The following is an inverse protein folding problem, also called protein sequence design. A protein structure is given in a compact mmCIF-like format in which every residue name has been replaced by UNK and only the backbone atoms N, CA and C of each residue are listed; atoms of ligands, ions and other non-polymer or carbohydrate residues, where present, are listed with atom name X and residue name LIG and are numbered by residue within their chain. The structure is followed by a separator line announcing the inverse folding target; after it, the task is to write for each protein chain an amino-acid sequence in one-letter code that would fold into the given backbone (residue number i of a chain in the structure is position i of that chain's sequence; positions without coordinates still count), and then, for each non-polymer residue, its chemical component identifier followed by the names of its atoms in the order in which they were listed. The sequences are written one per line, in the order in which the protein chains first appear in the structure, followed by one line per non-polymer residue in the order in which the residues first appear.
data_IF_000213784781
#
_entry.id   IF_000213784781
#
_cell.length_a   1.000
_cell.length_b   1.000
_cell.length_c   1.000
_cell.angle_alpha   90.00
_cell.angle_beta   90.00
_cell.angle_gamma   90.00
#
_symmetry.space_group_name_H-M   'P 1'
#
loop_
_entity.id
_entity.type
_entity.pdbx_description
1 polymer ?
#
# COMPACT_ATOMS: atom_id res chain seq x y z
N UNK A 1 24.29 27.47 -8.51
CA UNK A 1 23.47 26.61 -7.95
C UNK A 1 23.95 25.08 -8.97
N UNK A 2 23.88 24.36 -8.07
CA UNK A 2 24.09 22.77 -9.18
C UNK A 2 23.43 22.64 -10.19
N UNK A 3 23.39 22.38 -11.41
CA UNK A 3 22.08 22.00 -12.44
C UNK A 3 21.52 20.89 -11.79
N UNK A 4 20.65 21.08 -12.76
CA UNK A 4 19.63 19.78 -12.35
C UNK A 4 20.25 18.84 -13.26
N UNK A 5 20.08 17.29 -12.58
CA UNK A 5 20.84 15.83 -12.89
C UNK A 5 19.61 15.36 -14.24
N UNK A 6 18.24 16.01 -14.12
CA UNK A 6 17.07 16.18 -15.20
C UNK A 6 17.33 16.94 -16.46
N UNK A 7 17.05 16.70 -17.58
CA UNK A 7 16.58 17.21 -18.65
C UNK A 7 15.43 17.14 -19.18
N UNK A 8 14.29 17.78 -19.20
CA UNK A 8 13.33 18.02 -20.34
C UNK A 8 13.31 18.57 -21.35
N UNK A 9 12.87 17.63 -22.07
CA UNK A 9 13.21 18.94 -23.60
C UNK A 9 12.52 17.62 -24.52
N UNK A 10 12.01 18.31 -25.80
CA UNK A 10 11.54 16.78 -27.05
C UNK A 10 11.06 16.42 -26.74
N UNK A 11 9.75 16.28 -25.69
CA UNK A 11 9.20 15.35 -25.40
C UNK A 11 9.33 13.99 -24.37
N UNK A 12 10.91 14.76 -23.87
CA UNK A 12 11.62 13.31 -23.13
C UNK A 12 12.09 13.95 -22.00
N UNK A 13 12.00 13.04 -20.91
CA UNK A 13 12.78 13.34 -19.68
C UNK A 13 14.18 11.84 -19.89
N UNK A 14 15.40 12.99 -19.53
CA UNK A 14 16.39 12.52 -19.47
C UNK A 14 16.98 12.63 -18.14
N UNK A 15 17.82 11.72 -17.51
CA UNK A 15 18.61 11.90 -16.28
C UNK A 15 20.04 11.95 -16.43
N UNK A 16 20.98 12.57 -16.28
CA UNK A 16 22.40 12.66 -16.74
C UNK A 16 22.66 12.07 -18.09
N UNK A 17 21.90 12.03 -18.61
CA UNK A 17 22.36 11.84 -20.32
C UNK A 17 21.04 10.81 -20.87
N UNK A 18 20.79 10.02 -19.70
CA UNK A 18 19.86 8.49 -20.17
C UNK A 18 18.35 9.17 -19.83
N UNK A 19 17.86 8.77 -21.76
CA UNK A 19 16.48 8.86 -21.73
C UNK A 19 15.82 7.75 -20.41
N UNK A 20 14.58 8.84 -19.50
CA UNK A 20 14.04 7.73 -19.00
C UNK A 20 12.12 7.72 -19.71
N UNK A 21 12.07 8.87 -20.26
CA UNK A 21 10.52 8.72 -20.67
C UNK A 21 10.97 9.26 -22.47
N UNK A 22 10.32 8.64 -23.00
CA UNK A 22 9.85 9.05 -24.41
C UNK A 22 7.89 9.61 -24.94
N UNK A 23 7.68 10.33 -25.64
CA UNK A 23 6.84 10.62 -26.55
C UNK A 23 5.97 11.05 -25.07
N UNK A 24 6.22 12.12 -24.04
CA UNK A 24 6.18 13.03 -22.83
C UNK A 24 4.93 13.66 -23.62
N UNK A 25 3.51 13.65 -23.18
CA UNK A 25 2.41 14.05 -23.76
C UNK A 25 2.60 15.99 -23.49
N UNK A 26 1.78 17.38 -24.73
CA UNK A 26 2.50 18.18 -24.29
C UNK A 26 1.86 19.25 -23.34
N UNK A 27 0.99 18.14 -22.94
CA UNK A 27 0.47 18.77 -21.74
C UNK A 27 0.75 18.82 -20.08
N UNK A 28 2.18 18.23 -20.67
CA UNK A 28 2.73 17.19 -19.13
C UNK A 28 4.17 18.42 -18.81
N UNK A 29 4.25 18.58 -18.06
CA UNK A 29 5.44 19.75 -17.47
C UNK A 29 6.50 18.72 -16.48
N UNK A 30 7.37 19.31 -16.50
CA UNK A 30 8.32 19.26 -15.34
C UNK A 30 9.14 20.08 -14.92
N UNK A 31 8.80 20.24 -13.60
CA UNK A 31 10.02 21.50 -12.88
C UNK A 31 10.73 20.82 -11.55
N UNK A 32 11.75 21.87 -11.47
CA UNK A 32 12.50 20.75 -10.40
C UNK A 32 12.34 20.88 -9.02
N UNK A 33 13.30 20.50 -8.14
CA UNK A 33 12.05 20.76 -6.75
C UNK A 33 12.59 21.95 -6.40
N UNK A 34 13.33 22.63 -6.61
CA UNK A 34 13.85 23.75 -6.04
C UNK A 34 12.87 25.10 -6.66
N UNK A 35 12.03 24.66 -7.62
CA UNK A 35 11.51 26.06 -8.49
C UNK A 35 10.09 25.76 -7.92
N UNK A 36 9.63 24.78 -7.32
CA UNK A 36 8.20 24.77 -6.89
C UNK A 36 8.56 24.67 -4.87
N UNK A 37 9.55 24.23 -4.88
CA UNK A 37 9.95 24.53 -3.16
C UNK A 37 10.73 25.36 -2.79
N UNK A 38 10.45 26.85 -2.82
CA UNK A 38 11.16 27.86 -2.55
C UNK A 38 11.47 27.78 -0.48
N UNK A 39 10.17 27.61 0.08
CA UNK A 39 10.15 27.42 1.49
C UNK A 39 9.25 25.95 2.10
N UNK A 40 9.47 26.31 3.73
CA UNK A 40 8.41 24.96 3.94
C UNK A 40 8.12 25.05 5.60
N UNK A 41 7.15 25.05 6.27
CA UNK A 41 7.14 24.68 7.83
C UNK A 41 8.15 23.44 8.17
N UNK A 42 8.42 22.62 7.45
CA UNK A 42 9.34 21.60 7.95
C UNK A 42 10.69 21.59 8.78
N UNK A 43 10.90 20.86 9.51
CA UNK A 43 12.41 21.32 10.53
C UNK A 43 13.58 21.81 9.42
N UNK A 44 14.17 22.89 9.90
CA UNK A 44 15.34 23.18 8.97
C UNK A 44 16.05 22.68 8.98
N UNK A 45 16.64 21.15 9.44
CA UNK A 45 17.59 20.08 9.05
C UNK A 45 16.67 19.29 7.87
N UNK A 46 15.63 19.03 7.77
CA UNK A 46 15.02 18.37 6.71
C UNK A 46 14.63 19.25 5.26
N UNK A 47 14.21 20.96 5.60
CA UNK A 47 14.32 21.66 4.43
C UNK A 47 16.09 21.71 3.90
N UNK A 48 17.12 21.75 4.70
CA UNK A 48 18.36 21.62 4.14
C UNK A 48 18.61 20.95 3.53
N UNK A 49 18.50 19.63 4.21
CA UNK A 49 18.90 18.33 3.36
C UNK A 49 17.76 18.06 1.77
N UNK A 50 16.65 18.56 1.99
CA UNK A 50 16.16 18.63 0.58
C UNK A 50 16.76 19.43 -0.14
N UNK A 51 17.32 20.85 0.46
CA UNK A 51 17.78 21.96 -0.85
C UNK A 51 19.08 21.17 -1.38
N UNK A 52 19.93 20.91 -0.42
CA UNK A 52 21.14 19.87 -0.57
C UNK A 52 21.31 19.16 -1.77
N UNK A 53 19.96 18.61 -1.91
CA UNK A 53 19.91 17.26 -3.09
C UNK A 53 18.75 17.97 -4.05
N UNK A 54 18.26 19.22 -4.42
CA UNK A 54 17.11 19.88 -5.03
C UNK A 54 17.26 19.73 -6.69
N UNK A 55 18.34 19.56 -6.94
CA UNK A 55 18.73 19.33 -8.14
C UNK A 55 19.25 17.81 -9.01
N UNK A 56 18.72 16.96 -7.72
CA UNK A 56 18.27 15.44 -7.74
C UNK A 56 17.03 15.08 -7.93
N UNK A 57 16.16 15.66 -8.09
CA UNK A 57 14.27 15.64 -7.65
C UNK A 57 13.71 16.64 -8.54
N UNK A 58 12.85 16.49 -8.98
CA UNK A 58 11.42 17.61 -9.30
C UNK A 58 9.95 16.47 -9.78
N UNK A 59 9.10 17.16 -10.03
CA UNK A 59 7.63 17.37 -10.52
C UNK A 59 7.26 17.16 -11.39
N UNK A 60 6.54 16.27 -12.01
CA UNK A 60 5.34 16.36 -12.96
C UNK A 60 4.39 16.92 -12.47
N UNK A 61 4.58 18.04 -13.78
CA UNK A 61 2.90 18.61 -13.11
C UNK A 61 2.21 18.32 -14.62
N UNK A 62 0.67 18.64 -14.90
CA UNK A 62 0.08 18.67 -16.25
C UNK A 62 -1.11 19.40 -15.90
N UNK A 63 -1.38 19.73 -17.23
CA UNK A 63 -2.67 20.77 -17.59
C UNK A 63 -3.89 19.79 -18.73
N UNK A 64 -4.84 20.58 -18.43
CA UNK A 64 -6.28 19.82 -19.20
C UNK A 64 -6.81 21.27 -19.80
N UNK A 65 -7.74 21.16 -20.64
CA UNK A 65 -8.56 22.05 -21.50
C UNK A 65 -8.85 22.73 -20.73
N UNK A 66 -9.96 22.08 -19.96
CA UNK A 66 -11.38 22.25 -18.75
C UNK A 66 -11.47 22.17 -17.79
N UNK A 67 -11.46 22.44 -16.19
CA UNK A 67 -11.18 21.88 -14.88
C UNK A 67 -12.21 20.93 -15.10
N UNK A 68 -11.47 19.73 -14.62
CA UNK A 68 -11.92 18.41 -14.01
C UNK A 68 -11.58 18.42 -12.73
N UNK A 69 -13.07 17.74 -12.22
CA UNK A 69 -12.10 16.74 -10.68
C UNK A 69 -12.13 15.55 -10.96
N UNK A 70 -11.42 14.69 -12.32
CA UNK A 70 -10.51 14.13 -12.58
C UNK A 70 -9.96 14.03 -13.90
N UNK A 71 -9.03 15.01 -14.15
CA UNK A 71 -7.96 15.14 -15.24
C UNK A 71 -6.80 13.70 -15.39
N UNK A 72 -6.70 13.24 -16.24
CA UNK A 72 -5.86 12.09 -16.51
C UNK A 72 -4.97 12.33 -17.80
N UNK A 73 -3.67 12.07 -18.08
CA UNK A 73 -2.98 12.11 -18.88
C UNK A 73 -1.63 10.94 -18.43
N UNK A 74 -1.10 10.52 -19.66
CA UNK A 74 -0.16 9.83 -19.39
C UNK A 74 1.14 10.46 -19.44
N UNK A 75 2.46 9.58 -18.61
CA UNK A 75 3.74 10.31 -17.80
C UNK A 75 4.48 9.98 -19.69
N UNK A 76 4.04 9.42 -20.59
CA UNK A 76 4.86 9.05 -21.79
C UNK A 76 5.39 7.68 -21.71
N UNK A 77 6.17 7.21 -22.72
CA UNK A 77 6.87 5.65 -22.44
C UNK A 77 7.84 5.33 -22.27
N UNK A 78 8.11 4.63 -21.25
CA UNK A 78 9.29 3.85 -20.59
C UNK A 78 9.27 2.40 -21.33
N UNK A 79 10.34 2.49 -22.25
CA UNK A 79 11.04 1.40 -22.82
C UNK A 79 12.32 0.58 -23.03
N UNK A 80 12.42 -0.66 -22.97
CA UNK A 80 13.94 -0.95 -22.84
C UNK A 80 14.63 -0.52 -21.32
N UNK A 81 13.97 -0.80 -20.47
CA UNK A 81 14.57 -0.74 -19.73
C UNK A 81 13.91 -1.70 -17.87
N UNK A 82 14.71 -2.36 -17.75
CA UNK A 82 14.18 -3.26 -16.24
C UNK A 82 14.01 -2.41 -15.49
N UNK A 83 12.96 -2.35 -14.38
CA UNK A 83 12.50 -1.92 -13.22
C UNK A 83 12.51 -2.55 -12.38
N UNK A 84 12.26 -1.99 -10.92
CA UNK A 84 11.86 -2.67 -9.83
C UNK A 84 10.95 -1.70 -9.57
N UNK A 85 9.65 -2.44 -9.16
CA UNK A 85 8.30 -1.93 -8.60
C UNK A 85 8.31 -1.95 -7.04
N UNK A 86 7.75 -1.57 -6.21
CA UNK A 86 7.07 -1.99 -5.27
C UNK A 86 5.49 -0.94 -4.65
N UNK A 87 4.39 -1.99 -5.22
CA UNK A 87 3.48 -1.11 -5.27
C UNK A 87 2.54 -1.88 -4.17
N UNK A 88 1.54 -1.69 -3.58
CA UNK A 88 0.74 -2.00 -2.68
C UNK A 88 -0.41 -2.88 -3.16
N UNK A 89 -0.99 -3.97 -2.60
CA UNK A 89 -1.44 -5.17 -3.29
C UNK A 89 -2.27 -5.96 -2.42
N UNK A 90 -1.77 -6.10 -1.26
CA UNK A 90 -3.16 -5.97 -0.18
C UNK A 90 -2.59 -5.18 0.81
N UNK A 91 -2.83 -4.98 1.95
CA UNK A 91 -2.97 -3.68 3.00
C UNK A 91 -2.62 -3.92 4.22
N UNK A 92 -1.85 -5.32 4.13
CA UNK A 92 -1.50 -5.91 5.09
C UNK A 92 -0.57 -7.31 4.97
N UNK A 93 -0.79 -7.75 3.89
CA UNK A 93 -0.07 -8.79 3.07
C UNK A 93 -0.43 -8.20 1.69
N UNK A 94 0.41 -9.38 0.38
CA UNK A 94 0.35 -8.74 -0.59
C UNK A 94 -0.73 -9.81 -1.59
N UNK A 95 -1.23 -9.82 -2.27
CA UNK A 95 -1.41 -10.84 -3.74
C UNK A 95 -2.37 -10.22 -4.85
N UNK A 96 -2.76 -10.65 -6.05
CA UNK A 96 -3.10 -10.22 -7.24
C UNK A 96 -4.50 -10.48 -7.33
N UNK A 97 -5.08 -9.98 -7.40
CA UNK A 97 -6.91 -10.23 -8.12
C UNK A 97 -7.35 -9.16 -9.02
N UNK A 98 -7.87 -9.90 -10.49
CA UNK A 98 -8.51 -9.37 -11.80
C UNK A 98 -9.96 -9.63 -11.35
N UNK A 99 -10.55 -8.97 -12.05
CA UNK A 99 -11.81 -9.17 -12.27
C UNK A 99 -12.71 -8.30 -13.23
N UNK A 100 -13.75 -8.07 -13.50
CA UNK A 100 -15.32 -7.15 -14.80
C UNK A 100 -16.23 -6.84 -14.37
N UNK A 101 -16.39 -7.11 -12.87
CA UNK A 101 -17.70 -6.49 -12.22
C UNK A 101 -17.59 -5.94 -10.80
N UNK A 102 -18.23 -5.57 -10.13
CA UNK A 102 -18.26 -4.82 -8.79
C UNK A 102 -18.58 -6.01 -8.24
N UNK A 103 -19.38 -6.88 -8.22
CA UNK A 103 -19.48 -8.72 -7.51
C UNK A 103 -18.11 -8.92 -7.27
N UNK A 104 -17.11 -8.78 -8.13
CA UNK A 104 -15.52 -9.78 -7.90
C UNK A 104 -14.82 -9.12 -6.98
N UNK A 105 -15.31 -7.85 -7.10
CA UNK A 105 -14.28 -6.81 -5.52
C UNK A 105 -14.79 -7.40 -4.00
N UNK A 106 -13.32 -8.26 -3.66
CA UNK A 106 -12.76 -8.22 -2.48
C UNK A 106 -12.91 -6.76 -1.76
N UNK A 107 -13.90 -7.11 -0.95
CA UNK A 107 -13.84 -6.79 0.35
C UNK A 107 -12.83 -6.16 0.99
N UNK A 108 -12.89 -5.27 2.42
CA UNK A 108 -11.71 -4.99 3.22
C UNK A 108 -10.42 -4.84 2.20
N UNK A 109 -10.40 -4.25 1.28
CA UNK A 109 -9.61 -3.87 0.25
C UNK A 109 -9.41 -1.85 0.71
N UNK A 110 -8.39 -1.97 1.89
CA UNK A 110 -7.94 -0.92 2.57
C UNK A 110 -7.23 0.64 0.91
N UNK A 111 -7.15 -0.56 -0.10
CA UNK A 111 -6.71 0.40 -1.66
C UNK A 111 -7.06 -0.56 -2.65
N UNK A 112 -8.44 -0.15 -3.20
CA UNK A 112 -8.46 -0.78 -4.37
C UNK A 112 -8.01 -0.05 -6.09
N UNK A 113 -7.86 -0.68 -6.41
CA UNK A 113 -7.16 -0.33 -8.14
C UNK A 113 -8.44 -0.65 -9.25
N UNK A 114 -9.63 0.34 -9.00
CA UNK A 114 -10.26 0.24 -9.73
C UNK A 114 -9.89 1.16 -11.50
N UNK A 115 -11.31 0.75 -12.78
CA UNK A 115 -11.74 1.57 -13.36
C UNK A 115 -13.07 1.55 -13.35
N UNK A 116 -13.63 2.53 -12.78
CA UNK A 116 -14.88 2.65 -11.93
C UNK A 116 -15.12 4.32 -11.72
N UNK A 117 -16.57 4.94 -12.01
CA UNK A 117 -16.92 6.42 -12.03
C UNK A 117 -17.24 6.75 -10.45
N UNK A 118 -16.10 7.29 -10.25
CA UNK A 118 -15.99 8.06 -8.64
C UNK A 118 -17.11 8.82 -8.60
N UNK A 119 -17.59 9.45 -7.68
CA UNK A 119 -18.27 10.52 -6.67
C UNK A 119 -16.82 11.28 -6.28
N UNK A 120 -16.67 12.34 -6.76
CA UNK A 120 -15.28 13.60 -6.93
C UNK A 120 -15.96 14.59 -5.84
N UNK A 121 -15.45 15.09 -4.85
CA UNK A 121 -16.02 16.17 -4.48
C UNK A 121 -15.91 17.50 -5.47
N UNK A 122 -16.98 18.08 -6.22
CA UNK A 122 -16.79 18.63 -7.24
C UNK A 122 -16.63 20.28 -7.01
N UNK A 123 -16.55 20.39 -5.48
CA UNK A 123 -16.00 21.73 -5.44
C UNK A 123 -14.65 22.16 -5.42
N UNK A 124 -13.86 21.24 -5.69
CA UNK A 124 -12.29 21.48 -6.43
C UNK A 124 -12.11 21.06 -7.76
N UNK A 125 -12.33 21.96 -9.07
CA UNK A 125 -11.94 21.54 -10.11
C UNK A 125 -10.33 22.36 -10.38
N UNK A 126 -10.19 21.72 -11.53
CA UNK A 126 -8.55 22.38 -11.29
C UNK A 126 -8.08 22.01 -12.89
N UNK A 127 -7.64 22.74 -13.47
CA UNK A 127 -7.08 23.07 -14.98
C UNK A 127 -5.85 22.74 -15.45
N UNK A 128 -4.73 23.16 -13.78
CA UNK A 128 -3.36 22.80 -13.91
C UNK A 128 -3.31 22.35 -12.93
N UNK A 129 -1.88 21.07 -12.60
CA UNK A 129 -1.09 20.68 -11.25
C UNK A 129 -0.43 20.84 -11.82
N UNK A 130 0.90 21.18 -10.49
CA UNK A 130 2.39 21.34 -11.04
C UNK A 130 2.60 20.86 -9.84
N UNK A 131 2.35 19.56 -9.45
CA UNK A 131 3.53 19.12 -8.19
C UNK A 131 2.26 17.49 -7.94
N UNK A 132 2.30 17.01 -9.15
CA UNK A 132 1.70 15.10 -9.14
C UNK A 132 2.77 14.46 -8.46
N UNK A 133 3.69 14.09 -9.42
CA UNK A 133 4.64 12.59 -9.29
C UNK A 133 5.97 13.29 -8.97
N UNK A 134 6.53 13.04 -8.04
CA UNK A 134 7.86 13.29 -7.53
C UNK A 134 8.84 11.94 -8.46
N UNK A 135 9.70 12.60 -8.80
CA UNK A 135 10.87 11.54 -9.52
C UNK A 135 12.22 12.23 -8.73
N UNK A 136 13.13 11.64 -8.32
CA UNK A 136 13.95 11.17 -7.75
C UNK A 136 15.27 10.50 -8.41
N UNK A 137 16.31 10.83 -8.53
CA UNK A 137 17.61 10.18 -8.80
C UNK A 137 18.68 10.07 -7.57
N UNK A 138 19.38 9.01 -7.10
CA UNK A 138 20.55 9.10 -6.65
C UNK A 138 21.38 8.04 -6.81
N UNK A 139 22.48 8.33 -6.43
CA UNK A 139 23.61 7.03 -6.70
C UNK A 139 23.65 6.06 -5.62
N UNK A 140 22.84 6.10 -4.80
CA UNK A 140 23.14 4.87 -3.51
C UNK A 140 21.77 4.59 -3.76
N UNK A 141 20.87 3.52 -3.71
CA UNK A 141 19.65 2.77 -3.70
C UNK A 141 18.81 3.17 -2.13
N UNK A 142 19.91 3.24 -1.35
CA UNK A 142 19.79 3.14 0.73
C UNK A 142 19.37 4.72 0.84
N UNK A 143 19.77 5.33 -0.13
CA UNK A 143 19.86 6.62 0.24
C UNK A 143 18.36 7.33 -0.80
N UNK A 144 18.33 7.04 -1.79
CA UNK A 144 16.94 7.31 -2.59
C UNK A 144 15.55 7.42 -2.13
N UNK A 145 15.34 6.17 -1.65
CA UNK A 145 14.18 6.65 -0.55
C UNK A 145 14.22 7.64 0.55
N UNK A 146 15.43 7.87 1.02
CA UNK A 146 15.38 8.73 2.08
C UNK A 146 15.54 9.97 1.62
N UNK A 147 16.29 10.62 0.61
CA UNK A 147 15.78 11.95 -0.52
C UNK A 147 14.96 11.96 -0.67
N UNK A 148 14.39 10.90 -1.44
CA UNK A 148 12.87 11.05 -1.70
C UNK A 148 11.79 11.51 -0.67
N UNK A 149 11.88 11.00 -0.15
CA UNK A 149 10.82 10.76 1.37
C UNK A 149 11.23 12.46 2.13
N UNK A 150 12.27 12.44 2.21
CA UNK A 150 12.82 14.17 2.81
C UNK A 150 12.18 15.12 1.58
N UNK A 151 12.06 14.93 0.07
CA UNK A 151 11.71 16.53 -0.61
C UNK A 151 10.43 16.14 -0.23
N UNK A 152 9.62 15.02 -0.64
CA UNK A 152 8.00 14.60 0.02
C UNK A 152 7.60 15.33 1.09
N UNK A 153 8.49 15.35 1.63
CA UNK A 153 8.19 15.48 3.29
C UNK A 153 8.38 16.90 3.37
N UNK A 154 8.80 17.18 2.93
CA UNK A 154 9.44 19.06 2.94
C UNK A 154 8.66 19.87 1.73
N UNK A 155 7.97 19.44 1.19
CA UNK A 155 6.78 19.67 -0.02
C UNK A 155 5.49 19.75 0.44
N UNK A 156 4.94 18.31 1.14
CA UNK A 156 3.90 18.33 1.45
C UNK A 156 3.69 18.93 2.44
N UNK A 157 4.31 18.65 3.52
CA UNK A 157 4.33 19.10 5.09
C UNK A 157 3.21 17.73 5.82
N UNK A 158 2.73 17.45 5.22
CA UNK A 158 1.59 16.35 5.54
C UNK A 158 1.57 15.21 6.57
N UNK A 159 2.81 15.06 6.71
CA UNK A 159 3.10 13.76 7.35
C UNK A 159 4.63 14.00 8.26
N UNK A 160 5.01 12.61 8.96
CA UNK A 160 6.20 12.87 9.72
C UNK A 160 6.98 11.59 9.02
N UNK A 161 8.54 11.82 8.86
CA UNK A 161 9.13 10.74 8.55
C UNK A 161 9.18 9.91 10.02
N UNK A 162 10.52 8.63 9.50
CA UNK A 162 10.72 7.74 10.41
C UNK A 162 11.70 8.51 11.65
N UNK A 163 12.37 8.97 11.21
CA UNK A 163 13.42 10.02 12.04
C UNK A 163 12.65 10.97 12.77
N UNK A 164 11.46 11.58 12.42
CA UNK A 164 10.39 12.75 13.10
C UNK A 164 10.01 12.44 14.14
N UNK A 165 9.79 10.93 14.59
CA UNK A 165 8.80 10.23 15.32
C UNK A 165 9.83 9.33 16.52
N UNK A 166 9.85 9.60 18.11
CA UNK A 166 9.87 8.50 18.96
C UNK A 166 9.16 7.03 18.37
N UNK A 167 9.95 6.54 18.51
CA UNK A 167 9.54 4.57 18.61
C UNK A 167 9.59 4.01 19.53
N UNK A 168 8.36 3.50 19.78
CA UNK A 168 7.88 3.26 21.57
C UNK A 168 9.25 2.00 21.45
N UNK A 169 9.85 1.31 22.69
CA UNK A 169 10.59 0.46 23.16
C UNK A 169 10.12 -1.17 23.03
N UNK A 170 8.45 -1.04 22.77
CA UNK A 170 7.72 -2.36 21.38
C UNK A 170 7.99 -3.05 20.16
N UNK A 171 8.81 -1.74 19.91
CA UNK A 171 9.52 -2.38 18.14
C UNK A 171 10.37 -2.89 18.49
N UNK A 172 11.77 -3.18 19.04
CA UNK A 172 12.64 -3.64 19.62
C UNK A 172 12.36 -5.10 19.88
N UNK A 173 11.38 -5.49 20.12
CA UNK A 173 10.83 -6.76 21.12
C UNK A 173 10.49 -8.29 19.69
N UNK A 174 10.56 -9.15 20.23
CA UNK A 174 9.78 -10.24 19.46
C UNK A 174 7.87 -10.01 19.91
N UNK A 175 7.76 -10.27 19.33
CA UNK A 175 6.07 -10.16 19.04
C UNK A 175 5.15 -11.08 18.24
N UNK A 176 4.22 -11.73 18.11
CA UNK A 176 3.48 -12.88 17.79
C UNK A 176 2.11 -11.96 17.22
N UNK A 177 1.64 -12.35 15.76
CA UNK A 177 0.80 -12.05 15.12
C UNK A 177 -0.24 -13.58 15.01
N UNK A 178 -1.57 -13.66 15.96
CA UNK A 178 -2.96 -14.65 15.28
C UNK A 178 -2.48 -15.20 13.73
N UNK A 179 -2.71 -14.35 12.90
CA UNK A 179 -3.18 -14.52 11.29
C UNK A 179 -2.64 -15.96 10.84
N UNK A 180 -1.04 -15.97 10.66
CA UNK A 180 -0.73 -17.49 10.14
C UNK A 180 -1.03 -18.74 11.07
N UNK A 181 -1.57 -18.59 12.11
CA UNK A 181 -1.91 -19.57 13.38
C UNK A 181 -3.58 -19.67 13.37
N UNK A 182 -4.27 -18.87 12.85
CA UNK A 182 -5.31 -19.26 13.34
C UNK A 182 -6.40 -18.65 12.11
N UNK A 183 -6.19 -17.84 11.59
CA UNK A 183 -6.49 -17.00 10.05
C UNK A 183 -7.90 -16.68 10.42
N UNK A 184 -8.82 -16.51 10.50
CA UNK A 184 -10.13 -15.98 10.18
C UNK A 184 -10.66 -16.82 11.78
N UNK A 185 -10.28 -18.02 12.53
CA UNK A 185 -10.96 -18.80 13.48
C UNK A 185 -9.76 -18.22 14.94
N UNK A 186 -9.83 -16.69 14.98
CA UNK A 186 -9.25 -16.69 16.46
C UNK A 186 -10.36 -16.52 17.58
N UNK A 187 -9.54 -17.82 18.55
CA UNK A 187 -10.44 -18.55 19.66
C UNK A 187 -9.69 -17.76 20.85
N UNK A 188 -10.16 -17.28 22.16
CA UNK A 188 -8.83 -17.46 23.32
C UNK A 188 -7.94 -18.82 23.87
N UNK A 189 -9.08 -19.69 23.60
CA UNK A 189 -8.00 -21.20 23.88
C UNK A 189 -7.18 -21.36 23.14
N UNK A 190 -7.05 -21.01 21.71
CA UNK A 190 -5.99 -20.60 20.85
C UNK A 190 -4.88 -20.04 21.33
N UNK A 191 -5.54 -19.02 21.36
CA UNK A 191 -4.35 -17.77 21.57
C UNK A 191 -3.43 -18.11 22.77
N UNK A 192 -4.67 -18.68 23.86
CA UNK A 192 -3.63 -18.94 25.30
C UNK A 192 -2.65 -19.91 24.90
N UNK A 193 -3.15 -21.00 24.43
CA UNK A 193 -2.06 -22.50 23.85
C UNK A 193 -0.57 -22.04 23.54
N UNK A 194 -0.90 -21.09 22.40
CA UNK A 194 0.13 -20.23 21.43
C UNK A 194 1.12 -19.63 22.06
N UNK A 195 0.42 -18.33 23.18
CA UNK A 195 1.41 -17.73 24.37
C UNK A 195 2.14 -18.97 25.27
N UNK A 196 1.12 -19.73 25.77
CA UNK A 196 2.22 -20.94 26.55
C UNK A 196 3.02 -21.47 25.90
N UNK A 197 2.81 -21.89 24.47
CA UNK A 197 3.81 -22.90 23.31
C UNK A 197 5.35 -21.84 23.58
N UNK A 198 4.64 -20.66 23.22
CA UNK A 198 5.89 -19.78 23.44
C UNK A 198 6.70 -19.62 24.77
N UNK A 199 6.03 -19.33 25.70
CA UNK A 199 6.59 -19.51 26.80
C UNK A 199 7.33 -20.85 27.28
N UNK A 200 6.83 -22.01 27.10
CA UNK A 200 7.66 -22.91 27.27
C UNK A 200 9.04 -23.36 26.56
N UNK A 201 8.57 -22.64 25.66
CA UNK A 201 9.62 -23.05 24.34
C UNK A 201 10.94 -22.12 24.66
N UNK A 202 10.67 -20.80 25.75
CA UNK A 202 11.86 -20.10 26.31
C UNK A 202 11.83 -19.04 25.20
N UNK A 203 10.77 -18.40 24.28
CA UNK A 203 10.64 -17.48 23.49
C UNK A 203 9.38 -16.89 23.54
N UNK A 204 9.01 -16.08 24.83
CA UNK A 204 7.81 -15.70 25.33
C UNK A 204 7.84 -14.49 23.97
N UNK A 205 6.80 -14.30 23.75
CA UNK A 205 6.50 -12.52 23.21
C UNK A 205 5.83 -11.73 24.22
N UNK A 206 6.33 -10.28 23.57
CA UNK A 206 6.28 -9.12 24.52
C UNK A 206 4.74 -8.09 24.25
N UNK A 207 4.86 -8.73 22.63
CA UNK A 207 3.07 -8.41 22.63
C UNK A 207 2.60 -9.08 21.64
N UNK A 208 1.17 -8.97 21.74
CA UNK A 208 -0.18 -10.03 20.54
C UNK A 208 -0.17 -8.92 20.21
N UNK A 209 -0.78 -9.30 18.53
CA UNK A 209 -1.36 -8.67 17.93
C UNK A 209 -2.65 -9.95 17.48
N UNK A 210 -4.01 -9.21 17.99
CA UNK A 210 -4.98 -10.19 17.82
C UNK A 210 -5.41 -9.39 16.00
N UNK A 211 -4.92 -10.27 15.23
CA UNK A 211 -5.20 -10.21 13.73
C UNK A 211 -7.09 -10.68 13.82
N UNK A 212 -7.97 -10.52 11.96
CA UNK A 212 -8.66 -10.49 11.83
C UNK A 212 -8.94 -11.81 12.09
N UNK A 213 -10.39 -12.41 12.47
CA UNK A 213 -11.33 -13.30 12.85
C UNK A 213 -11.18 -13.30 14.57
N UNK A 214 -11.35 -12.46 15.28
CA UNK A 214 -12.21 -12.78 16.55
C UNK A 214 -13.44 -11.65 16.57
N UNK A 215 -13.56 -10.73 15.63
CA UNK A 215 -14.71 -9.93 15.52
C UNK A 215 -16.02 -10.61 15.50
N UNK A 216 -17.51 -10.08 15.74
CA UNK A 216 -18.28 -10.34 15.13
C UNK A 216 -18.50 -9.43 13.80
N UNK A 217 -18.68 -9.77 12.56
CA UNK A 217 -19.10 -9.04 11.36
C UNK A 217 -20.02 -9.22 10.51
N UNK A 218 -20.71 -8.58 9.56
CA UNK A 218 -21.53 -8.50 9.40
C UNK A 218 -21.76 -8.10 7.33
N UNK A 219 -22.34 -8.40 6.24
CA UNK A 219 -22.66 -8.27 5.16
C UNK A 219 -23.46 -7.01 5.39
N UNK A 220 -23.42 -5.90 4.21
CA UNK A 220 -24.20 -5.14 3.58
C UNK A 220 -25.49 -4.91 3.64
N UNK A 221 -25.23 -6.66 2.97
CA UNK A 221 -26.91 -7.06 2.16
C UNK A 221 -27.42 -8.27 3.63
N UNK A 222 -26.67 -7.93 4.74
CA UNK A 222 -27.46 -9.63 5.68
C UNK A 222 -28.30 -8.94 6.34
N UNK A 223 -29.07 -9.61 7.45
CA UNK A 223 -29.53 -8.84 8.39
C UNK A 223 -29.18 -8.18 9.64
N UNK A 224 -29.10 -7.11 10.03
CA UNK A 224 -28.25 -7.05 11.11
C UNK A 224 -28.20 -7.23 12.22
N UNK A 225 -28.56 -8.11 12.35
CA UNK A 225 -28.94 -8.54 13.97
C UNK A 225 -28.35 -9.98 13.92
N UNK A 226 -27.69 -10.55 12.98
CA UNK A 226 -27.34 -11.80 12.80
C UNK A 226 -25.65 -11.59 12.57
N UNK A 227 -24.70 -12.62 12.95
CA UNK A 227 -23.43 -12.73 12.08
C UNK A 227 -23.22 -13.43 10.76
N UNK A 228 -22.02 -12.89 10.08
CA UNK A 228 -22.12 -13.73 8.96
C UNK A 228 -21.17 -14.98 9.54
N UNK A 229 -21.53 -16.41 8.92
CA UNK A 229 -21.25 -17.32 9.07
C UNK A 229 -20.83 -18.18 7.52
N UNK A 230 -19.58 -18.67 7.77
CA UNK A 230 -18.95 -19.94 6.98
C UNK A 230 -18.18 -18.39 5.88
N UNK A 231 -17.33 -17.72 6.10
CA UNK A 231 -16.56 -16.78 5.90
C UNK A 231 -15.22 -17.48 5.29
N UNK A 232 -14.99 -17.92 4.29
CA UNK A 232 -13.80 -18.90 3.41
C UNK A 232 -12.85 -17.94 3.24
N UNK A 233 -11.32 -18.72 4.20
CA UNK A 233 -10.11 -17.86 3.37
C UNK A 233 -10.11 -17.56 1.84
N UNK A 234 -10.24 -16.54 1.62
CA UNK A 234 -10.04 -16.05 0.17
C UNK A 234 -9.84 -14.96 0.13
N UNK A 235 -10.99 -13.61 1.08
CA UNK A 235 -10.92 -12.12 0.86
C UNK A 235 -12.57 -12.58 0.82
N UNK A 236 -13.08 -12.79 1.12
CA UNK A 236 -14.56 -12.42 1.76
C UNK A 236 -14.97 -12.22 2.78
N UNK A 237 -14.18 -12.21 4.02
CA UNK A 237 -14.23 -11.60 5.19
C UNK A 237 -14.42 -10.18 5.44
N UNK A 238 -14.33 -9.71 4.06
CA UNK A 238 -13.81 -8.13 4.04
C UNK A 238 -15.09 -7.02 3.50
N UNK A 239 -15.05 -7.12 3.14
CA UNK A 239 -16.91 -5.97 3.26
C UNK A 239 -17.78 -6.68 4.25
N UNK A 240 -17.48 -7.31 5.03
CA UNK A 240 -18.21 -7.79 6.15
C UNK A 240 -17.50 -6.80 6.92
N UNK A 241 -18.68 -5.68 7.93
CA UNK A 241 -17.73 -4.68 8.44
C UNK A 241 -17.72 -5.09 9.54
N UNK A 242 -17.42 -4.72 10.42
CA UNK A 242 -17.34 -4.72 12.35
C UNK A 242 -18.69 -4.53 12.18
N UNK A 243 -19.80 -4.96 13.03
CA UNK A 243 -20.87 -4.91 13.47
C UNK A 243 -20.72 -4.55 14.95
N UNK A 244 -20.44 -4.76 15.91
CA UNK A 244 -20.39 -5.35 17.33
C UNK A 244 -19.05 -5.36 17.52
N UNK A 245 -18.54 -5.04 19.10
CA UNK A 245 -17.55 -5.41 19.92
C UNK A 245 -17.45 -6.55 20.94
N UNK A 246 -18.39 -7.82 20.30
CA UNK A 246 -18.87 -8.42 21.36
C UNK A 246 -17.89 -9.84 20.37
N UNK A 247 -17.52 -10.66 20.97
CA UNK A 247 -16.90 -12.10 20.71
C UNK A 247 -17.46 -12.94 19.88
N UNK A 248 -17.26 -12.92 19.05
CA UNK A 248 -18.47 -13.64 18.10
C UNK A 248 -18.49 -15.07 17.79
N UNK A 249 -19.53 -15.26 17.34
CA UNK A 249 -19.98 -16.64 17.93
C UNK A 249 -19.81 -17.42 16.38
N UNK A 250 -18.46 -17.68 16.51
CA UNK A 250 -17.48 -18.35 15.54
C UNK A 250 -17.85 -19.49 15.87
N UNK A 251 -18.99 -20.40 16.90
CA UNK A 251 -18.46 -21.76 16.92
C UNK A 251 -18.96 -22.89 16.67
N UNK A 252 -19.56 -22.18 15.65
CA UNK A 252 -20.84 -23.33 14.17
C UNK A 252 -19.98 -23.56 12.89
N UNK A 253 -18.63 -23.36 12.78
CA UNK A 253 -18.05 -23.29 11.76
C UNK A 253 -17.11 -25.04 11.66
N UNK A 254 -17.75 -26.08 11.91
CA UNK A 254 -17.63 -27.16 11.82
C UNK A 254 -18.71 -28.04 11.85
N UNK A 255 -19.42 -28.30 11.26
CA UNK A 255 -19.99 -29.61 10.87
C UNK A 255 -19.80 -30.70 9.32
N UNK A 256 -18.89 -29.88 8.51
CA UNK A 256 -19.00 -30.32 7.05
C UNK A 256 -17.65 -30.92 7.19
N UNK A 257 -16.42 -30.71 7.88
CA UNK A 257 -15.33 -31.39 7.44
C UNK A 257 -14.82 -32.60 8.25
N UNK A 258 -14.59 -34.08 7.37
CA UNK A 258 -14.44 -35.14 8.10
C UNK A 258 -13.22 -35.81 9.22
N UNK A 259 -13.05 -36.65 9.89
CA UNK A 259 -12.32 -36.91 10.77
C UNK A 259 -11.56 -37.27 10.24
N UNK A 260 -11.29 -37.52 9.07
CA UNK A 260 -9.82 -38.17 7.79
C UNK A 260 -9.17 -36.92 7.88
N UNK A 261 -9.38 -36.11 7.55
CA UNK A 261 -8.86 -34.50 6.94
C UNK A 261 -7.82 -33.72 7.94
N UNK A 262 -8.37 -33.90 9.03
CA UNK A 262 -7.99 -33.29 10.22
C UNK A 262 -6.51 -34.89 10.91
N UNK A 263 -6.09 -35.46 9.96
CA UNK A 263 -5.07 -36.22 9.97
C UNK A 263 -4.11 -36.01 8.87
N UNK A 264 -4.30 -35.49 7.77
CA UNK A 264 -3.00 -35.40 6.96
C UNK A 264 -2.14 -34.14 7.44
N UNK A 265 -0.64 -34.20 6.80
CA UNK A 265 0.35 -33.19 7.29
C UNK A 265 0.15 -32.74 5.89
N UNK A 266 0.36 -31.48 6.03
CA UNK A 266 0.50 -30.13 5.15
C UNK A 266 1.33 -30.60 4.02
N UNK A 267 0.82 -31.30 3.41
CA UNK A 267 1.37 -31.37 1.63
C UNK A 267 1.29 -29.94 0.99
N UNK A 268 2.84 -29.64 0.86
CA UNK A 268 2.79 -28.34 0.14
C UNK A 268 1.38 -28.33 -1.33
N UNK A 269 0.69 -27.32 -0.79
CA UNK A 269 -0.19 -26.38 -1.79
C UNK A 269 -0.04 -24.75 -2.03
N UNK A 270 1.29 -24.35 -1.72
CA UNK A 270 1.68 -23.23 -2.07
C UNK A 270 3.31 -22.95 -3.03
N UNK A 271 2.76 -24.23 -4.00
CA UNK A 271 4.06 -24.36 -5.08
C UNK A 271 3.41 -24.43 -6.78
N UNK A 272 2.34 -24.48 -7.26
CA UNK A 272 1.99 -24.13 -7.79
C UNK A 272 1.13 -23.07 -8.18
N UNK A 273 1.45 -21.74 -9.26
CA UNK A 273 1.15 -21.07 -9.25
C UNK A 273 2.49 -20.19 -10.45
N UNK A 274 3.28 -21.12 -11.08
CA UNK A 274 3.93 -20.89 -12.33
C UNK A 274 4.12 -21.96 -12.72
N UNK A 275 2.74 -22.27 -13.90
CA UNK A 275 3.04 -23.02 -15.20
C UNK A 275 1.71 -22.77 -15.77
N UNK A 276 1.38 -22.03 -16.84
CA UNK A 276 0.12 -21.86 -18.04
C UNK A 276 0.66 -20.68 -18.99
N UNK A 277 1.83 -21.48 -19.68
CA UNK A 277 2.08 -20.38 -21.11
C UNK A 277 1.85 -21.55 -21.91
N UNK A 278 1.20 -21.13 -23.48
CA UNK A 278 1.41 -22.31 -24.27
C UNK A 278 -0.13 -22.52 -23.93
N UNK A 279 -1.21 -22.68 -25.21
CA UNK A 279 -0.68 -22.45 -26.73
C UNK A 279 -1.05 -20.94 -27.32
#
# INVERSE_FOLDING_TARGET
MTPSSFSFSQRKLAVKGVTLLTDVPDNVSFSDFSSICTGSPAPPFLLRRALSRSNNGGFFGFSVPSPSDRPTSSLGRFVGRSFLSVFRFKTWWSTMWMGSSGSDLQMETQWVLFDVPERGSSLVKGHSFEALAYIHVSDNPYNLFKEAFTAIRVHLNSFRLLEEKTLPPLVDRFGWCTWDAFYLTVEPAGIWRGVKEFLEAGIPPRFLIIDDGWQSINLDSENPKECARNLVLGGEQMTARLYRFEEGEVHEIQSGISSEERRRPLRSHEAQAVDQQGD
#
